data_IF_819408448491
#
_entry.id   IF_819408448491
#
_cell.length_a   1.000
_cell.length_b   1.000
_cell.length_c   1.000
_cell.angle_alpha   90.00
_cell.angle_beta   90.00
_cell.angle_gamma   90.00
#
_symmetry.space_group_name_H-M   'P 1'
#
loop_
_entity.id
_entity.type
_entity.pdbx_description
1 polymer ?
#
# COMPACT_ATOMS: atom_id res chain seq x y z
N UNK A 1 -2.51 5.78 -4.13
CA UNK A 1 -1.99 4.56 -3.68
C UNK A 1 -2.84 3.23 -4.51
N UNK A 2 -2.24 1.84 -5.12
CA UNK A 2 -2.57 1.28 -5.53
C UNK A 2 -3.49 0.38 -4.76
N UNK A 3 -5.17 0.58 -4.85
CA UNK A 3 -5.90 -0.33 -3.96
C UNK A 3 -5.71 -1.74 -3.13
N UNK A 4 -5.01 -2.71 -4.41
CA UNK A 4 -4.44 -3.79 -4.07
C UNK A 4 -3.25 -3.76 -2.99
N UNK A 5 -2.49 -2.63 -3.25
CA UNK A 5 -1.55 -2.42 -2.20
C UNK A 5 -2.14 -1.65 -0.80
N UNK A 6 -2.82 -1.26 -0.94
CA UNK A 6 -3.64 -0.79 0.79
C UNK A 6 -4.31 -2.13 1.64
N UNK A 7 -5.20 -3.32 0.71
CA UNK A 7 -5.64 -4.45 1.17
C UNK A 7 -4.42 -5.01 1.29
N UNK A 8 -2.93 -5.31 0.56
CA UNK A 8 -1.99 -6.14 0.86
C UNK A 8 -1.28 -5.64 2.08
N UNK A 9 -1.71 -4.29 2.98
CA UNK A 9 -1.37 -4.00 3.93
C UNK A 9 -2.05 -3.70 5.04
N UNK A 10 -3.17 -4.24 4.98
CA UNK A 10 -4.38 -4.40 6.19
C UNK A 10 -4.08 -5.15 7.12
N UNK A 11 -4.28 -4.67 8.34
CA UNK A 11 -4.27 -5.75 9.65
C UNK A 11 -2.40 -6.24 9.62
N UNK A 12 -1.63 -5.50 9.04
CA UNK A 12 -0.52 -5.37 9.24
C UNK A 12 0.28 -4.61 10.50
N UNK A 13 1.36 -5.06 11.66
CA UNK A 13 1.55 -4.84 12.90
C UNK A 13 3.17 -4.16 12.19
N UNK A 14 3.72 -3.09 13.13
CA UNK A 14 5.05 -2.54 13.21
C UNK A 14 5.92 -4.25 13.54
N UNK A 15 6.67 -3.77 12.65
CA UNK A 15 7.94 -5.01 12.67
C UNK A 15 7.37 -6.18 11.86
N UNK A 16 6.01 -6.60 11.11
CA UNK A 16 5.55 -6.99 10.43
C UNK A 16 6.57 -7.25 8.95
N UNK A 17 6.70 -8.51 8.24
CA UNK A 17 7.46 -8.26 6.87
C UNK A 17 6.69 -9.45 6.23
N UNK A 18 5.84 -9.10 5.10
CA UNK A 18 4.82 -9.14 4.17
C UNK A 18 5.43 -9.48 2.58
N UNK A 19 4.64 -10.55 1.85
CA UNK A 19 5.06 -10.54 0.45
C UNK A 19 3.53 -10.68 0.00
N UNK A 20 3.61 -9.67 -1.15
CA UNK A 20 2.20 -10.04 -1.99
C UNK A 20 2.60 -9.63 -3.78
N UNK A 21 2.05 -9.96 -4.46
CA UNK A 21 1.77 -9.87 -5.72
C UNK A 21 0.83 -8.57 -6.06
N UNK A 22 0.77 -7.58 -6.92
CA UNK A 22 -0.36 -6.76 -7.45
C UNK A 22 0.00 -6.62 -8.96
N UNK A 23 -1.60 -6.38 -9.38
CA UNK A 23 -1.51 -6.09 -11.10
C UNK A 23 -1.43 -4.28 -10.88
N UNK A 24 -0.69 -4.14 -11.95
CA UNK A 24 -0.90 -2.23 -12.04
C UNK A 24 -1.78 -2.43 -13.18
N UNK A 25 -2.94 -1.52 -12.80
CA UNK A 25 -4.35 -1.22 -13.55
C UNK A 25 -3.83 -0.85 -15.19
N UNK A 26 -4.27 -0.75 -16.48
CA UNK A 26 -4.24 -0.37 -17.37
C UNK A 26 -4.36 0.97 -17.52
N UNK A 27 -4.93 1.38 -16.61
CA UNK A 27 -4.92 3.26 -16.44
C UNK A 27 -3.65 3.60 -15.95
N UNK A 28 -2.36 2.64 -15.22
CA UNK A 28 -1.48 3.04 -14.67
C UNK A 28 -1.05 4.53 -15.40
N UNK A 29 -0.17 5.42 -14.50
CA UNK A 29 0.43 6.68 -15.27
C UNK A 29 1.86 6.60 -16.20
N UNK A 30 2.17 5.22 -15.93
CA UNK A 30 3.15 4.77 -16.42
C UNK A 30 3.00 3.82 -16.94
N UNK A 31 3.22 4.02 -18.79
CA UNK A 31 2.77 2.95 -19.65
C UNK A 31 3.88 1.74 -19.61
N UNK A 32 4.44 1.37 -19.11
CA UNK A 32 5.80 0.60 -19.01
C UNK A 32 5.65 -0.73 -17.78
N UNK A 33 4.70 0.14 -17.26
CA UNK A 33 4.13 -0.65 -16.17
C UNK A 33 2.52 -1.08 -15.93
N UNK A 34 1.97 -0.41 -16.93
CA UNK A 34 0.28 -1.13 -16.94
C UNK A 34 0.44 -2.23 -17.40
N UNK A 35 -1.00 -2.90 -16.89
CA UNK A 35 -0.93 -4.86 -17.09
C UNK A 35 0.33 -5.52 -16.09
N UNK A 36 1.30 -4.93 -15.99
CA UNK A 36 1.72 -5.49 -15.33
C UNK A 36 2.47 -6.46 -13.64
N UNK A 37 2.06 -7.08 -13.30
CA UNK A 37 2.47 -8.03 -12.21
C UNK A 37 3.77 -7.75 -11.68
N UNK A 38 3.93 -7.23 -10.11
CA UNK A 38 5.15 -7.01 -9.61
C UNK A 38 4.64 -7.32 -8.15
N UNK A 39 5.66 -8.15 -7.59
CA UNK A 39 6.23 -8.39 -6.06
C UNK A 39 6.82 -7.66 -5.62
N UNK A 40 6.12 -7.33 -4.49
CA UNK A 40 6.20 -6.32 -3.48
C UNK A 40 6.51 -7.31 -1.82
N UNK A 41 7.66 -6.90 -1.46
CA UNK A 41 8.44 -7.23 -0.33
C UNK A 41 8.18 -6.34 0.15
N UNK A 42 7.11 -6.20 1.42
CA UNK A 42 7.45 -4.63 2.60
C UNK A 42 7.58 -5.34 4.08
N UNK A 43 8.65 -4.18 4.69
CA UNK A 43 8.92 -4.21 6.50
C UNK A 43 8.19 -3.32 6.72
N UNK A 44 7.34 -3.36 7.37
CA UNK A 44 5.83 -2.56 8.03
C UNK A 44 7.26 -1.68 9.06
N UNK A 45 7.96 -0.87 9.38
CA UNK A 45 9.05 0.13 9.96
C UNK A 45 7.98 0.42 11.16
N UNK A 46 7.03 1.08 11.04
CA UNK A 46 6.05 1.48 11.96
C UNK A 46 4.83 1.47 11.47
N UNK A 47 3.85 1.44 12.49
CA UNK A 47 2.32 2.24 12.00
C UNK A 47 1.88 3.26 13.06
N UNK A 48 1.34 4.30 12.48
CA UNK A 48 0.87 5.30 13.14
C UNK A 48 -0.33 6.02 12.59
N UNK A 49 -1.26 6.03 13.72
CA UNK A 49 -2.22 6.74 13.60
C UNK A 49 -2.63 8.14 13.09
N UNK A 50 -3.22 7.99 12.32
CA UNK A 50 -3.49 9.89 11.93
C UNK A 50 -4.30 10.23 12.68
N UNK A 51 -3.04 11.28 13.55
CA UNK A 51 -4.15 12.49 14.76
C UNK A 51 -5.51 12.92 14.40
N UNK A 52 -6.42 12.85 14.61
CA UNK A 52 -7.30 13.43 14.01
C UNK A 52 -7.13 15.20 14.81
N UNK A 53 -6.66 15.89 13.30
CA UNK A 53 -6.92 17.61 13.77
C UNK A 53 -7.88 17.80 14.54
N UNK A 54 -8.65 17.74 15.86
CA UNK A 54 -9.52 18.07 16.27
C UNK A 54 -10.09 19.57 15.68
N UNK A 55 -10.77 19.90 14.83
CA UNK A 55 -11.62 21.34 14.43
C UNK A 55 -12.67 21.28 15.19
N UNK A 56 -12.41 22.24 16.06
CA UNK A 56 -13.58 23.02 16.72
C UNK A 56 -13.32 24.08 16.01
N UNK A 57 -14.63 24.72 15.99
CA UNK A 57 -15.26 25.94 15.67
C UNK A 57 -16.38 25.73 15.33
#
# INVERSE_FOLDING_TARGET
MLPEFDKGTEGVKSGDEKEFDLTFPQDYHKEDLSNKVAVFNIKVKEVKELKPLLKFE
#
